data_IF_317857467030
#
_entry.id   IF_317857467030
#
_cell.length_a   1.000
_cell.length_b   1.000
_cell.length_c   1.000
_cell.angle_alpha   90.00
_cell.angle_beta   90.00
_cell.angle_gamma   90.00
#
_symmetry.space_group_name_H-M   'P 1'
#
loop_
_entity.id
_entity.type
_entity.pdbx_description
1 polymer ?
#
# COMPACT_ATOMS: atom_id res chain seq x y z
N UNK A 1 4.86 -2.00 12.58
CA UNK A 1 3.36 -2.22 12.85
C UNK A 1 3.19 -3.00 14.23
N UNK A 2 2.21 -2.79 14.93
CA UNK A 2 2.10 -4.08 16.13
C UNK A 2 1.42 -4.90 15.97
N UNK A 3 0.58 -4.88 14.48
CA UNK A 3 -0.24 -6.04 14.10
C UNK A 3 1.05 -7.01 13.49
N UNK A 4 1.53 -8.31 13.88
CA UNK A 4 2.65 -8.77 13.16
C UNK A 4 1.82 -9.97 12.14
N UNK A 5 0.20 -10.01 12.13
CA UNK A 5 -0.57 -11.11 10.89
C UNK A 5 -0.56 -10.47 10.11
N UNK A 6 -0.81 -8.84 9.74
CA UNK A 6 -1.51 -8.23 8.72
C UNK A 6 -0.16 -7.41 8.44
N UNK A 7 1.15 -7.67 9.28
CA UNK A 7 2.40 -6.83 8.58
C UNK A 7 3.46 -8.16 7.73
N UNK A 8 2.71 -9.09 7.98
CA UNK A 8 3.41 -10.33 7.36
C UNK A 8 2.16 -10.66 5.72
N UNK A 9 0.85 -10.03 6.04
CA UNK A 9 0.55 -10.25 4.61
C UNK A 9 0.47 -9.48 3.68
N UNK A 10 1.01 -8.21 4.27
CA UNK A 10 1.45 -6.99 3.65
C UNK A 10 2.50 -7.34 2.69
N UNK A 11 3.48 -7.97 3.55
CA UNK A 11 4.55 -8.37 2.83
C UNK A 11 4.41 -9.56 2.06
N UNK A 12 3.94 -10.60 2.42
CA UNK A 12 3.79 -11.31 1.30
C UNK A 12 3.18 -10.92 -0.03
N UNK A 13 1.93 -9.72 0.09
CA UNK A 13 1.08 -9.36 -1.08
C UNK A 13 1.92 -8.18 -1.72
N UNK A 14 2.85 -7.69 -1.53
CA UNK A 14 3.95 -7.32 -2.15
C UNK A 14 5.29 -7.98 -2.90
N UNK A 15 5.44 -8.93 -2.30
CA UNK A 15 6.26 -10.15 -3.13
C UNK A 15 5.27 -10.75 -4.53
N UNK A 16 4.33 -10.92 -3.87
CA UNK A 16 3.25 -11.98 -4.68
C UNK A 16 3.00 -10.63 -6.19
N UNK A 17 3.02 -9.46 -5.98
CA UNK A 17 2.91 -8.32 -6.97
C UNK A 17 4.31 -7.92 -7.90
N UNK A 18 5.14 -8.33 -7.12
CA UNK A 18 6.89 -8.68 -8.29
C UNK A 18 6.62 -9.83 -8.48
N UNK A 19 6.16 -10.84 -8.17
CA UNK A 19 6.99 -12.27 -8.93
C UNK A 19 5.66 -12.44 -10.25
N UNK A 20 4.59 -11.61 -10.69
CA UNK A 20 3.71 -12.25 -11.32
C UNK A 20 3.50 -10.71 -12.75
N UNK A 21 3.65 -10.87 -13.95
CA UNK A 21 3.17 -10.07 -14.87
C UNK A 21 1.58 -9.41 -14.46
N UNK A 22 1.59 -8.43 -14.24
CA UNK A 22 0.18 -7.72 -13.75
C UNK A 22 -0.06 -6.64 -15.21
N UNK A 23 -1.32 -7.77 -15.60
CA UNK A 23 -1.94 -7.22 -16.87
C UNK A 23 -3.35 -6.83 -16.83
N UNK A 24 -3.83 -6.13 -15.81
CA UNK A 24 -5.03 -5.71 -15.66
C UNK A 24 -4.77 -4.62 -16.19
N UNK A 25 -5.55 -3.60 -16.82
CA UNK A 25 -5.45 -2.27 -18.01
C UNK A 25 -5.81 -1.27 -16.80
N UNK A 26 -6.76 -1.81 -15.66
CA UNK A 26 -6.98 -0.36 -14.98
C UNK A 26 -6.07 -0.41 -13.19
N UNK A 27 -5.25 -1.42 -13.72
CA UNK A 27 -3.85 -1.55 -12.53
C UNK A 27 -2.97 -0.92 -12.46
N UNK A 28 -2.36 -0.28 -11.53
CA UNK A 28 -1.25 0.33 -11.23
C UNK A 28 0.29 0.40 -9.87
N UNK A 29 1.22 0.96 -10.13
CA UNK A 29 2.20 1.10 -9.38
C UNK A 29 2.11 2.32 -8.58
N UNK A 30 1.74 2.84 -7.94
CA UNK A 30 1.68 4.07 -7.26
C UNK A 30 3.19 4.26 -6.55
N UNK A 31 4.07 5.81 -6.65
CA UNK A 31 4.76 6.02 -6.37
C UNK A 31 4.96 6.11 -4.28
N UNK A 32 6.12 5.93 -4.14
CA UNK A 32 6.94 5.81 -2.81
C UNK A 32 5.97 7.26 -2.26
N UNK A 33 5.74 8.20 -2.86
CA UNK A 33 5.87 9.59 -2.37
C UNK A 33 4.03 9.17 -2.31
N UNK A 34 3.27 8.70 -2.99
CA UNK A 34 1.82 9.06 -2.70
C UNK A 34 1.71 8.07 -1.13
N UNK A 35 2.34 6.61 -1.33
CA UNK A 35 2.07 5.67 -0.05
C UNK A 35 2.39 6.95 1.28
N UNK A 36 3.93 7.06 1.08
CA UNK A 36 4.41 7.96 2.05
C UNK A 36 3.06 9.18 2.92
N UNK A 37 2.60 10.28 1.88
CA UNK A 37 1.16 10.74 2.09
C UNK A 37 0.52 10.59 2.47
N UNK A 38 -0.30 8.97 1.90
CA UNK A 38 -1.19 8.58 2.61
C UNK A 38 -1.23 8.26 3.76
N UNK A 39 -0.32 7.76 4.46
CA UNK A 39 -0.05 7.11 5.93
C UNK A 39 0.54 8.68 6.90
N UNK A 40 0.15 9.63 6.55
CA UNK A 40 0.37 11.08 7.32
C UNK A 40 -0.90 11.69 8.30
N UNK A 41 -0.57 12.39 9.26
CA UNK A 41 -1.36 12.75 9.58
C UNK A 41 -2.40 13.33 9.16
N UNK A 42 -2.91 13.83 8.13
CA UNK A 42 -4.03 14.12 7.50
C UNK A 42 -4.94 13.63 7.60
N UNK A 43 -4.93 11.79 7.92
CA UNK A 43 -5.91 10.46 8.40
C UNK A 43 -6.08 11.30 9.60
N UNK A 44 -6.01 12.19 10.37
CA UNK A 44 -6.29 11.89 11.22
C UNK A 44 -7.42 13.82 11.43
N UNK A 45 -7.39 13.98 10.02
CA UNK A 45 -7.86 15.81 10.26
C UNK A 45 -9.23 15.36 10.01
N UNK A 46 -10.74 16.12 10.77
CA UNK A 46 -12.06 16.03 10.37
C UNK A 46 -11.73 17.61 9.57
N UNK A 47 -12.33 17.95 7.95
CA UNK A 47 -12.37 19.07 7.55
C UNK A 47 -13.29 19.77 6.35
N UNK A 48 -14.77 19.26 7.62
CA UNK A 48 -15.72 19.85 6.62
C UNK A 48 -16.32 21.07 6.95
#
# INVERSE_FOLDING_TARGET
MRDREIAKLIKLEKIRQKKVVNLIASENYVSKDVLTALGSEFTNKYAE
#
